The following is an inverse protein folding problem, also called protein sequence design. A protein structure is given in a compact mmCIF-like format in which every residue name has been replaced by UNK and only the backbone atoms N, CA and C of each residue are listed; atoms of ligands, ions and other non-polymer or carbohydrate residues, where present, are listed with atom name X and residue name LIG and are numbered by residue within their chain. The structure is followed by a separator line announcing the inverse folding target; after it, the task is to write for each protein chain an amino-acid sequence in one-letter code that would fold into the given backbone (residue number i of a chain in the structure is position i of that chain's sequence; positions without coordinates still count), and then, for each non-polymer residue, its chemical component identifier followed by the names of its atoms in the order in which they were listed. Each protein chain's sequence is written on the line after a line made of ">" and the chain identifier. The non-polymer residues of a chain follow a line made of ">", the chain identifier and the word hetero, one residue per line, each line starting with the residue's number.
data_IF_235334582413
#
_entry.id   IF_235334582413
#
_cell.length_a   1.000
_cell.length_b   1.000
_cell.length_c   1.000
_cell.angle_alpha   90.00
_cell.angle_beta   90.00
_cell.angle_gamma   90.00
#
_symmetry.space_group_name_H-M   'P 1'
#
loop_
_entity.id
_entity.type
_entity.pdbx_description
1 polymer ?
#
# COMPACT_ATOMS: atom_id res chain seq x y z
N UNK A 1 -38.18 -27.96 -68.65
CA UNK A 1 -38.24 -26.65 -68.79
C UNK A 1 -40.38 -26.48 -69.00
N UNK A 2 -40.34 -25.79 -68.41
CA UNK A 2 -41.75 -24.64 -68.33
C UNK A 2 -41.51 -23.54 -67.98
N UNK A 3 -42.35 -22.85 -68.74
CA UNK A 3 -42.41 -21.19 -68.93
C UNK A 3 -43.80 -20.26 -69.32
N UNK A 4 -43.51 -19.09 -69.23
CA UNK A 4 -44.46 -18.12 -69.98
C UNK A 4 -45.10 -17.26 -69.02
N UNK A 5 -44.60 -16.32 -68.26
CA UNK A 5 -45.06 -15.11 -67.71
C UNK A 5 -43.94 -13.53 -67.97
N UNK A 6 -43.82 -12.04 -68.78
CA UNK A 6 -45.30 -11.51 -69.26
C UNK A 6 -46.23 -11.27 -68.84
N UNK A 7 -46.26 -9.49 -68.45
CA UNK A 7 -45.69 -8.67 -69.25
C UNK A 7 -45.43 -6.98 -68.68
N UNK A 8 -44.71 -5.97 -69.06
CA UNK A 8 -44.67 -4.92 -69.56
C UNK A 8 -45.67 -3.94 -68.31
N UNK A 9 -44.82 -2.55 -68.73
CA UNK A 9 -45.35 -1.06 -68.38
C UNK A 9 -44.16 -0.26 -67.59
N UNK A 10 -43.15 0.41 -68.76
CA UNK A 10 -43.14 1.77 -69.00
C UNK A 10 -43.39 3.01 -68.36
N UNK A 11 -42.59 3.67 -68.42
CA UNK A 11 -42.53 5.37 -68.96
C UNK A 11 -43.22 6.17 -66.99
N UNK A 12 -43.40 7.14 -67.12
CA UNK A 12 -42.16 8.51 -67.40
C UNK A 12 -41.72 9.20 -66.54
N UNK A 13 -40.34 9.68 -66.44
CA UNK A 13 -39.71 10.52 -67.03
C UNK A 13 -40.04 12.09 -66.10
N UNK A 14 -38.64 12.41 -66.19
CA UNK A 14 -38.31 14.26 -65.46
C UNK A 14 -37.35 14.25 -64.14
N UNK A 15 -36.00 14.41 -64.21
CA UNK A 15 -35.32 15.70 -63.83
C UNK A 15 -35.22 16.09 -62.76
N UNK A 16 -34.40 16.30 -61.97
CA UNK A 16 -33.57 17.68 -61.69
C UNK A 16 -32.02 17.27 -60.53
N UNK A 17 -31.01 18.05 -60.96
CA UNK A 17 -29.89 17.56 -59.52
C UNK A 17 -29.52 19.08 -59.11
N UNK A 18 -28.65 19.51 -58.66
CA UNK A 18 -27.29 18.47 -57.79
C UNK A 18 -27.28 18.52 -56.41
N UNK A 19 -26.42 17.69 -56.09
CA UNK A 19 -25.18 17.81 -54.83
C UNK A 19 -25.29 16.76 -53.65
N UNK A 20 -23.88 17.36 -53.09
CA UNK A 20 -23.86 15.94 -52.11
C UNK A 20 -24.43 16.31 -50.51
N UNK A 21 -25.43 15.57 -49.95
CA UNK A 21 -25.68 16.04 -48.41
C UNK A 21 -24.77 14.77 -47.92
N UNK A 22 -23.34 15.59 -47.19
CA UNK A 22 -22.46 14.99 -46.37
C UNK A 22 -23.30 14.03 -45.25
N UNK A 23 -23.45 13.23 -44.99
CA UNK A 23 -24.06 12.24 -43.55
C UNK A 23 -22.75 12.80 -42.28
N UNK A 24 -22.94 13.76 -41.88
CA UNK A 24 -22.37 14.81 -41.13
C UNK A 24 -22.71 14.83 -39.43
N UNK A 25 -22.00 13.97 -38.86
CA UNK A 25 -22.30 14.88 -37.15
C UNK A 25 -23.20 13.24 -36.59
N UNK A 26 -22.87 12.01 -37.06
CA UNK A 26 -23.52 10.87 -35.83
C UNK A 26 -22.21 11.60 -34.44
N UNK A 27 -23.21 12.47 -33.53
CA UNK A 27 -22.40 13.14 -32.44
C UNK A 27 -21.42 12.35 -31.65
N UNK A 28 -20.30 12.54 -31.80
CA UNK A 28 -19.00 11.91 -30.82
C UNK A 28 -19.05 12.25 -29.39
N UNK A 29 -19.92 13.36 -29.07
CA UNK A 29 -19.94 13.59 -27.42
C UNK A 29 -20.94 12.88 -26.74
N UNK A 30 -21.87 11.39 -27.59
CA UNK A 30 -22.38 10.36 -26.26
C UNK A 30 -21.02 9.65 -25.88
N UNK A 31 -20.06 9.21 -26.68
CA UNK A 31 -19.08 8.35 -26.58
C UNK A 31 -18.24 9.19 -25.49
N UNK A 32 -18.13 10.27 -25.58
CA UNK A 32 -16.99 11.14 -24.45
C UNK A 32 -17.91 10.92 -22.83
N UNK A 33 -19.03 11.28 -22.85
CA UNK A 33 -19.87 11.11 -21.66
C UNK A 33 -20.01 9.81 -20.97
N UNK A 34 -20.14 8.73 -22.13
CA UNK A 34 -19.73 7.06 -21.93
C UNK A 34 -18.46 7.23 -20.71
N UNK A 35 -17.23 7.78 -21.42
CA UNK A 35 -15.80 7.32 -20.83
C UNK A 35 -15.71 8.28 -19.77
N UNK A 36 -16.41 9.76 -19.55
CA UNK A 36 -16.35 10.48 -18.31
C UNK A 36 -17.18 9.49 -17.49
N UNK A 37 -18.16 8.84 -17.60
CA UNK A 37 -19.50 8.24 -16.55
C UNK A 37 -18.86 7.12 -15.84
N UNK A 38 -17.86 5.83 -17.30
CA UNK A 38 -17.00 4.94 -16.78
C UNK A 38 -15.92 5.50 -15.77
N UNK A 39 -15.14 6.13 -16.18
CA UNK A 39 -13.99 7.21 -15.41
C UNK A 39 -14.45 7.66 -13.89
N UNK A 40 -15.67 8.00 -13.87
CA UNK A 40 -16.02 8.52 -12.55
C UNK A 40 -16.43 6.92 -11.52
N UNK A 41 -17.39 6.39 -12.23
CA UNK A 41 -17.79 5.08 -11.51
C UNK A 41 -16.33 4.34 -11.22
N UNK A 42 -15.28 4.26 -11.88
CA UNK A 42 -13.75 3.64 -11.23
C UNK A 42 -13.14 4.21 -10.32
N UNK A 43 -13.28 5.44 -10.35
CA UNK A 43 -12.59 6.46 -9.43
C UNK A 43 -13.60 6.62 -7.89
N UNK A 44 -14.99 6.19 -8.23
CA UNK A 44 -15.69 6.22 -6.84
C UNK A 44 -16.08 4.69 -5.85
N UNK A 45 -15.22 3.63 -7.11
CA UNK A 45 -14.98 2.71 -6.66
C UNK A 45 -13.73 2.21 -6.09
N UNK A 46 -12.51 3.21 -6.81
CA UNK A 46 -10.99 3.05 -5.75
C UNK A 46 -11.54 3.62 -4.62
N UNK A 47 -12.07 5.04 -4.40
CA UNK A 47 -12.56 5.93 -3.23
C UNK A 47 -13.22 5.12 -2.53
N UNK A 48 -14.20 4.06 -2.59
CA UNK A 48 -14.77 3.01 -1.81
C UNK A 48 -13.78 2.37 -1.28
N UNK A 49 -13.05 1.47 -2.06
CA UNK A 49 -12.17 0.66 -1.94
C UNK A 49 -11.33 1.18 -1.08
N UNK A 50 -10.73 2.32 -0.96
CA UNK A 50 -9.55 2.85 -0.02
C UNK A 50 -10.39 3.26 0.88
N UNK A 51 -11.86 3.59 1.42
CA UNK A 51 -12.38 4.33 2.69
C UNK A 51 -13.13 2.70 3.42
N UNK A 52 -13.57 2.04 2.77
CA UNK A 52 -14.24 0.53 3.47
C UNK A 52 -13.63 -0.58 4.07
N UNK A 53 -12.54 -0.70 3.05
CA UNK A 53 -11.41 -1.94 3.54
C UNK A 53 -10.78 -1.51 5.26
N UNK A 54 -10.39 -0.50 5.68
CA UNK A 54 -9.97 -0.04 6.69
C UNK A 54 -11.16 -0.10 7.61
N UNK A 55 -12.03 -0.71 7.62
CA UNK A 55 -13.34 -0.63 8.16
C UNK A 55 -13.57 -1.78 8.55
N UNK A 56 -13.12 -3.07 7.64
CA UNK A 56 -12.88 -3.96 7.55
C UNK A 56 -11.76 -5.28 8.71
N UNK A 57 -11.22 -4.07 8.71
CA UNK A 57 -9.89 -4.40 9.77
C UNK A 57 -10.31 -3.85 11.23
N UNK A 58 -11.14 -5.12 11.99
CA UNK A 58 -11.53 -5.17 12.89
C UNK A 58 -10.17 -4.89 14.02
N UNK A 59 -10.03 -3.67 14.74
CA UNK A 59 -9.02 -2.97 15.55
C UNK A 59 -9.49 -4.76 16.61
N UNK A 60 -8.84 -5.25 17.34
CA UNK A 60 -8.75 -6.06 18.31
C UNK A 60 -8.81 -5.29 19.52
N UNK A 61 -9.69 -4.53 20.35
CA UNK A 61 -9.39 -4.63 21.43
C UNK A 61 -8.47 -4.79 22.11
N UNK A 62 -7.52 -4.06 23.20
CA UNK A 62 -6.46 -4.42 23.88
C UNK A 62 -7.09 -5.11 25.52
N UNK A 63 -7.51 -6.13 25.27
CA UNK A 63 -7.74 -7.10 26.77
C UNK A 63 -6.78 -8.05 26.93
N UNK A 64 -6.43 -8.57 27.51
CA UNK A 64 -5.30 -8.79 28.24
C UNK A 64 -5.46 -10.36 28.27
N UNK A 65 -4.71 -11.34 27.78
CA UNK A 65 -4.13 -12.40 28.16
C UNK A 65 -5.76 -13.53 28.15
N UNK A 66 -5.48 -14.54 27.55
CA UNK A 66 -4.77 -15.70 27.83
C UNK A 66 -3.60 -16.08 26.42
N UNK A 67 -2.70 -17.18 26.16
CA UNK A 67 -2.10 -17.28 25.25
C UNK A 67 -2.66 -18.30 24.89
N UNK A 68 -3.35 -18.67 24.42
CA UNK A 68 -4.10 -19.36 23.19
C UNK A 68 -3.13 -19.58 22.45
N UNK A 69 -2.12 -21.04 22.32
CA UNK A 69 -2.06 -22.00 21.98
C UNK A 69 -2.69 -22.59 20.24
N UNK A 70 -2.88 -21.41 19.40
CA UNK A 70 -3.91 -21.96 18.85
C UNK A 70 -2.64 -23.01 17.78
N UNK A 71 -3.16 -23.99 17.63
CA UNK A 71 -2.37 -24.92 16.59
C UNK A 71 -3.24 -24.46 15.62
N UNK A 72 -2.41 -23.34 15.02
CA UNK A 72 -2.70 -23.08 13.30
C UNK A 72 -2.23 -24.20 12.48
N UNK A 73 -2.58 -23.98 11.45
CA UNK A 73 -2.46 -25.04 10.62
C UNK A 73 -1.13 -24.21 9.56
N UNK A 74 -0.67 -25.66 9.33
CA UNK A 74 0.46 -25.50 8.34
C UNK A 74 0.87 -24.31 7.46
N UNK A 75 -0.76 -24.24 6.71
CA UNK A 75 -0.92 -22.37 5.77
C UNK A 75 -1.14 -21.57 6.70
N UNK A 76 -2.14 -21.22 7.23
CA UNK A 76 -2.11 -19.74 7.65
C UNK A 76 -1.45 -19.74 8.63
N UNK A 77 -0.43 -20.54 9.37
CA UNK A 77 0.56 -19.79 10.31
C UNK A 77 2.37 -19.65 9.12
N UNK A 78 2.09 -19.87 8.09
CA UNK A 78 2.78 -19.32 6.45
C UNK A 78 2.68 -18.12 5.98
N UNK A 79 1.25 -18.06 6.35
CA UNK A 79 0.60 -16.66 5.59
C UNK A 79 0.70 -15.52 7.17
N UNK A 80 0.86 -15.73 7.94
CA UNK A 80 1.00 -14.60 9.01
C UNK A 80 2.55 -14.66 9.13
N UNK A 81 3.73 -15.56 8.80
CA UNK A 81 4.91 -15.40 8.87
C UNK A 81 4.98 -14.65 7.33
N UNK A 82 4.28 -14.59 6.69
CA UNK A 82 4.58 -13.77 5.06
C UNK A 82 4.63 -12.61 5.50
N UNK A 83 2.99 -11.93 6.21
CA UNK A 83 2.76 -10.70 6.78
C UNK A 83 3.59 -10.29 7.54
N UNK A 84 3.83 -10.45 8.55
CA UNK A 84 4.74 -10.45 9.68
C UNK A 84 6.18 -9.78 9.14
N UNK A 85 6.87 -10.50 8.29
CA UNK A 85 7.90 -10.36 7.81
C UNK A 85 7.80 -9.11 6.33
N UNK A 86 6.53 -9.11 5.86
CA UNK A 86 6.88 -8.18 4.80
C UNK A 86 6.37 -6.31 5.49
N UNK A 87 5.10 -6.88 6.18
CA UNK A 87 5.01 -5.87 7.44
C UNK A 87 7.00 -4.78 8.19
N UNK A 88 7.14 -5.94 8.76
CA UNK A 88 8.65 -5.57 9.21
C UNK A 88 9.45 -5.02 7.78
N UNK A 89 9.87 -5.91 6.99
CA UNK A 89 10.82 -5.27 5.63
C UNK A 89 10.17 -3.75 5.14
N UNK A 90 9.21 -3.81 5.12
CA UNK A 90 8.40 -2.33 5.05
C UNK A 90 8.86 -1.02 5.90
N UNK A 91 8.70 -1.33 6.89
CA UNK A 91 8.81 -0.44 8.28
C UNK A 91 10.41 -0.14 8.35
N UNK A 92 11.27 -1.32 7.85
CA UNK A 92 12.45 -1.08 8.16
C UNK A 92 12.95 -0.19 6.88
N UNK A 93 12.84 -0.81 5.72
CA UNK A 93 13.28 0.08 4.16
C UNK A 93 12.81 1.67 4.41
N UNK A 94 11.63 2.00 5.43
CA UNK A 94 11.88 3.42 5.57
C UNK A 94 12.46 3.91 6.61
N UNK A 95 12.74 3.75 7.81
CA UNK A 95 13.70 3.50 8.89
C UNK A 95 15.38 3.72 8.40
N UNK A 96 15.64 3.14 7.15
CA UNK A 96 16.66 2.76 6.62
C UNK A 96 16.78 4.00 5.84
N UNK A 97 15.71 4.51 5.01
CA UNK A 97 16.25 5.52 4.15
C UNK A 97 16.35 6.91 5.48
N UNK A 98 15.48 6.67 6.62
CA UNK A 98 15.95 7.63 7.72
C UNK A 98 16.68 7.59 8.33
N UNK A 99 18.36 7.15 7.81
CA UNK A 99 18.93 6.26 8.97
C UNK A 99 19.26 5.94 10.64
N UNK A 100 17.85 5.03 11.04
CA UNK A 100 17.61 4.40 12.22
C UNK A 100 19.11 3.96 12.99
N UNK A 101 19.81 2.73 11.35
CA UNK A 101 20.92 2.82 11.86
C UNK A 101 22.30 4.00 12.70
N UNK A 102 21.64 4.74 12.75
CA UNK A 102 22.90 5.85 13.24
C UNK A 102 21.90 6.26 14.96
N UNK A 103 20.77 6.40 14.83
CA UNK A 103 20.02 7.41 15.58
C UNK A 103 19.24 6.21 16.68
N UNK A 104 19.10 5.25 16.19
CA UNK A 104 17.32 4.35 16.36
C UNK A 104 18.12 2.97 17.60
N UNK A 105 19.43 3.09 18.12
CA UNK A 105 19.80 1.85 19.03
C UNK A 105 19.18 1.88 20.54
N UNK A 106 19.08 1.14 21.25
CA UNK A 106 19.25 -0.22 21.01
C UNK A 106 17.83 -0.73 19.98
N UNK A 107 16.75 0.07 19.89
CA UNK A 107 15.59 -1.02 19.36
C UNK A 107 16.02 -1.87 18.00
N UNK A 108 17.00 -0.91 17.38
CA UNK A 108 17.22 -1.20 15.79
C UNK A 108 17.82 -2.23 15.60
N UNK A 109 19.10 -2.54 16.41
CA UNK A 109 19.58 -4.00 16.52
C UNK A 109 19.12 -5.04 17.06
N UNK A 110 18.03 -4.79 18.13
CA UNK A 110 17.03 -5.40 18.64
C UNK A 110 16.03 -6.60 17.50
N UNK A 111 15.45 -5.47 16.80
CA UNK A 111 14.70 -5.71 15.54
C UNK A 111 15.46 -6.81 14.51
N UNK A 112 16.68 -5.86 14.70
CA UNK A 112 17.75 -7.02 13.07
C UNK A 112 17.61 -8.15 13.74
N UNK A 113 17.92 -8.39 15.35
CA UNK A 113 18.14 -9.81 15.96
C UNK A 113 17.03 -10.57 15.92
N UNK A 114 15.83 -9.84 15.98
CA UNK A 114 14.68 -10.83 16.42
C UNK A 114 14.22 -11.43 14.54
N UNK A 115 14.35 -10.31 13.73
CA UNK A 115 14.37 -10.86 12.49
C UNK A 115 14.97 -12.02 11.99
N UNK A 116 16.10 -11.94 12.66
CA UNK A 116 16.93 -12.90 11.85
C UNK A 116 16.98 -14.25 13.03
N UNK A 117 16.09 -14.50 13.67
CA UNK A 117 15.39 -15.72 14.65
C UNK A 117 14.06 -15.90 13.28
N UNK A 118 13.38 -14.96 13.01
CA UNK A 118 12.07 -15.58 12.64
C UNK A 118 13.13 -15.89 11.06
N UNK A 119 13.92 -15.17 10.54
CA UNK A 119 14.85 -16.24 9.11
C UNK A 119 14.94 -17.59 9.66
N UNK A 120 15.91 -17.59 10.76
CA UNK A 120 16.03 -19.17 10.96
C UNK A 120 15.03 -20.19 11.25
N UNK A 121 13.87 -20.02 11.88
CA UNK A 121 12.53 -20.43 11.76
C UNK A 121 12.18 -20.94 10.67
N UNK A 122 11.67 -19.94 9.61
CA UNK A 122 11.62 -19.65 8.37
C UNK A 122 12.46 -20.87 7.70
N UNK A 123 13.10 -21.01 7.73
CA UNK A 123 14.33 -22.01 7.34
C UNK A 123 14.04 -23.82 7.33
N UNK A 124 13.46 -23.69 8.99
CA UNK A 124 13.13 -24.78 9.73
C UNK A 124 11.82 -25.19 9.44
N UNK A 125 10.97 -24.33 8.54
CA UNK A 125 9.55 -24.41 8.59
C UNK A 125 8.74 -24.37 9.72
N UNK A 126 9.11 -23.82 10.36
CA UNK A 126 8.59 -23.45 12.05
C UNK A 126 7.91 -21.98 11.67
N UNK A 127 6.79 -22.21 10.58
CA UNK A 127 6.06 -21.00 10.53
C UNK A 127 5.53 -19.84 11.75
N UNK A 128 4.63 -20.71 12.37
CA UNK A 128 4.23 -20.05 14.20
C UNK A 128 5.39 -19.43 14.90
N UNK A 129 6.62 -20.15 14.97
CA UNK A 129 7.63 -19.08 15.69
C UNK A 129 8.78 -18.07 14.57
N UNK A 130 8.28 -18.46 13.58
CA UNK A 130 8.94 -17.26 12.52
C UNK A 130 7.63 -16.01 12.22
N UNK A 131 6.25 -16.38 12.79
CA UNK A 131 5.63 -14.88 12.82
C UNK A 131 5.71 -14.20 13.98
N UNK A 132 6.07 -14.99 14.64
CA UNK A 132 6.40 -14.40 16.35
C UNK A 132 7.55 -13.42 16.22
N UNK A 133 8.66 -14.32 15.62
CA UNK A 133 10.20 -13.50 15.91
C UNK A 133 9.82 -12.12 14.72
N UNK A 134 8.99 -12.15 13.33
CA UNK A 134 8.99 -10.85 12.90
C UNK A 134 8.11 -10.26 13.61
N UNK A 135 6.71 -10.50 14.10
CA UNK A 135 5.61 -9.57 15.40
C UNK A 135 7.12 -9.20 15.99
N UNK A 136 7.51 -9.62 16.66
CA UNK A 136 8.97 -8.79 17.50
C UNK A 136 9.45 -7.98 17.02
N UNK A 137 10.29 -7.94 15.79
CA UNK A 137 10.99 -7.21 15.18
C UNK A 137 9.89 -6.12 14.63
N UNK A 138 8.79 -6.26 14.11
CA UNK A 138 7.89 -5.09 13.95
C UNK A 138 7.81 -4.49 15.19
N UNK A 139 7.29 -5.21 16.40
CA UNK A 139 6.87 -4.21 17.47
C UNK A 139 8.04 -3.30 17.54
N UNK A 140 9.48 -3.49 17.84
CA UNK A 140 10.63 -3.05 18.24
C UNK A 140 10.36 -1.72 16.98
N UNK A 141 10.32 -1.93 15.68
CA UNK A 141 10.61 -0.99 15.12
C UNK A 141 9.44 -0.09 15.40
N UNK A 142 8.52 -0.16 15.52
CA UNK A 142 7.05 0.50 15.78
C UNK A 142 7.26 1.09 17.05
N UNK A 143 7.73 0.77 17.90
CA UNK A 143 8.28 1.64 19.20
C UNK A 143 9.24 2.69 18.90
N UNK A 144 10.56 2.50 17.99
CA UNK A 144 11.40 2.94 17.79
C UNK A 144 10.97 4.13 16.87
N UNK A 145 9.62 4.26 15.63
CA UNK A 145 9.69 5.09 14.87
C UNK A 145 8.91 5.97 15.83
N UNK A 146 8.05 5.67 16.91
CA UNK A 146 6.92 7.01 17.40
C UNK A 146 8.10 7.29 18.76
N UNK A 147 9.34 7.17 19.28
CA UNK A 147 10.12 7.29 20.02
C UNK A 147 11.12 8.49 19.80
N UNK A 148 11.32 8.35 18.24
CA UNK A 148 12.02 9.34 17.38
C UNK A 148 11.93 10.99 17.72
N UNK A 149 10.55 11.75 17.77
CA UNK A 149 10.34 12.89 18.04
C UNK A 149 10.87 12.99 19.52
N UNK A 150 10.67 12.48 20.65
CA UNK A 150 11.38 12.72 21.78
C UNK A 150 12.49 12.29 21.39
N UNK A 151 13.56 11.30 21.36
CA UNK A 151 14.57 11.53 20.99
C UNK A 151 15.15 12.65 20.73
N UNK A 152 14.97 13.23 19.26
CA UNK A 152 15.17 14.55 18.98
C UNK A 152 14.86 16.16 19.63
N UNK A 153 14.16 15.32 20.56
CA UNK A 153 13.60 16.99 21.36
C UNK A 153 14.54 16.81 22.37
N UNK A 154 15.29 15.56 23.13
CA UNK A 154 15.88 14.78 24.33
C UNK A 154 17.35 15.72 23.64
N UNK A 155 17.80 14.84 22.32
CA UNK A 155 19.37 15.54 21.86
C UNK A 155 19.77 17.03 21.71
N UNK A 156 18.64 17.87 21.34
CA UNK A 156 18.98 18.79 20.72
C UNK A 156 18.56 19.75 22.37
N UNK A 157 18.22 19.47 23.61
CA UNK A 157 18.09 20.06 24.71
C UNK A 157 19.03 20.16 25.59
N UNK A 158 19.93 18.87 25.26
CA UNK A 158 20.81 18.73 25.75
C UNK A 158 21.95 19.50 24.88
N UNK A 159 22.14 19.63 23.43
CA UNK A 159 23.20 20.07 23.16
C UNK A 159 22.99 21.71 23.09
N UNK A 160 21.56 22.55 23.46
CA UNK A 160 21.38 23.53 24.40
C UNK A 160 22.29 24.10 25.14
N UNK A 161 22.36 23.07 26.42
CA UNK A 161 22.84 23.14 27.42
C UNK A 161 24.42 22.86 27.66
N UNK A 162 24.91 22.13 26.68
CA UNK A 162 26.19 21.82 26.33
C UNK A 162 26.37 23.31 25.71
N UNK A 163 25.70 23.88 24.71
CA UNK A 163 26.34 24.83 24.63
C UNK A 163 26.48 26.39 25.27
N UNK A 164 25.68 26.03 26.43
CA UNK A 164 25.61 27.10 27.34
C UNK A 164 26.56 27.03 27.88
N UNK A 165 26.72 26.10 28.63
CA UNK A 165 28.53 26.06 29.43
C UNK A 165 29.88 25.68 28.60
N UNK A 166 29.57 26.29 27.22
CA UNK A 166 30.79 25.97 26.32
C UNK A 166 31.23 24.69 26.20
N UNK A 167 30.61 23.54 26.33
CA UNK A 167 30.95 22.51 25.78
C UNK A 167 30.70 21.89 24.69
N UNK A 168 31.19 22.59 23.66
CA UNK A 168 31.59 22.17 22.44
C UNK A 168 31.54 20.60 21.53
N UNK A 169 32.65 20.26 21.58
CA UNK A 169 32.51 18.87 21.57
C UNK A 169 31.41 17.95 22.07
N UNK A 170 30.86 18.03 23.41
CA UNK A 170 29.67 17.36 23.81
C UNK A 170 28.41 18.03 23.42
N UNK A 171 28.02 19.16 23.10
CA UNK A 171 27.04 19.70 22.13
C UNK A 171 27.25 19.09 20.61
N UNK A 172 28.39 18.85 19.99
CA UNK A 172 28.62 17.96 18.71
C UNK A 172 27.83 16.51 19.09
N UNK A 173 28.27 15.51 20.11
CA UNK A 173 28.17 14.34 20.12
C UNK A 173 26.41 14.44 20.42
N UNK A 174 25.90 15.30 21.32
CA UNK A 174 24.73 15.39 21.19
C UNK A 174 23.80 15.63 19.83
N UNK A 175 24.04 16.05 18.92
CA UNK A 175 23.76 16.80 17.42
C UNK A 175 24.25 15.56 16.90
N UNK A 176 24.84 14.34 17.04
CA UNK A 176 25.30 13.27 16.41
C UNK A 176 24.44 11.91 16.77
N UNK A 177 23.71 11.99 17.71
CA UNK A 177 22.54 11.16 18.32
C UNK A 177 21.19 11.18 17.66
#
# INVERSE_FOLDING_TARGET
>A
MTGKIQADAQETTVLTPPGPTITQGRGESGSYRALWLALAAVLVIGLAVIFLLPALIESPEQASTPVTTAVITGVDSREAANESMQAWLQLRARLELERASQWGEPNWSQSEQAADNGARMLAQRQFGEAARYYEEALQGLVQLDNERYTQLVTALAAAEIALANNQLEEAIEQFER
#
